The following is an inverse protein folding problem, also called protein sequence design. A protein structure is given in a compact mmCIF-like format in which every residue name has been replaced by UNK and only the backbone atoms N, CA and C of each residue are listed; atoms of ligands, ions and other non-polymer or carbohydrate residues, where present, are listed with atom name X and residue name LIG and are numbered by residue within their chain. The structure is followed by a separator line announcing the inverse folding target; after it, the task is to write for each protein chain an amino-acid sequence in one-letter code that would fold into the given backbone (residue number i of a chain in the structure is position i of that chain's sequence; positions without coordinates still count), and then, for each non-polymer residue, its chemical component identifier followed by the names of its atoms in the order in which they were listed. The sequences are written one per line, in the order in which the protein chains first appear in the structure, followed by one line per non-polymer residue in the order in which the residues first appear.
data_IF_990057037436
#
_entry.id   IF_990057037436
#
_cell.length_a   1.000
_cell.length_b   1.000
_cell.length_c   1.000
_cell.angle_alpha   90.00
_cell.angle_beta   90.00
_cell.angle_gamma   90.00
#
_symmetry.space_group_name_H-M   'P 1'
#
loop_
_entity.id
_entity.type
_entity.pdbx_description
1 polymer ?
#
# COMPACT_ATOMS: atom_id res chain seq x y z
N UNK A 1 32.63 -21.15 -10.53
CA UNK A 1 33.79 -20.70 -10.06
C UNK A 1 33.26 -18.89 -10.51
N UNK A 2 32.75 -18.48 -9.88
CA UNK A 2 32.26 -17.21 -9.96
C UNK A 2 32.37 -16.54 -8.61
N UNK A 3 32.66 -15.65 -8.09
CA UNK A 3 32.72 -15.28 -6.81
C UNK A 3 32.51 -13.83 -7.50
N UNK A 4 31.27 -13.43 -7.40
CA UNK A 4 30.62 -11.96 -7.28
C UNK A 4 31.54 -11.11 -5.86
N UNK A 5 31.78 -10.51 -6.01
CA UNK A 5 32.54 -9.42 -4.95
C UNK A 5 31.96 -8.75 -4.29
N UNK A 6 31.79 -9.32 -2.72
CA UNK A 6 31.38 -8.44 -2.30
C UNK A 6 31.89 -7.04 -2.40
N UNK A 7 30.98 -5.91 -2.11
CA UNK A 7 31.30 -4.85 -2.53
C UNK A 7 31.77 -4.41 -1.10
N UNK A 8 33.31 -3.35 -0.84
CA UNK A 8 33.35 -3.15 0.31
C UNK A 8 32.49 -1.52 0.39
N UNK A 9 32.48 -2.40 2.03
CA UNK A 9 32.01 -0.94 2.54
C UNK A 9 31.58 0.80 2.20
N UNK A 10 33.39 0.77 1.99
CA UNK A 10 33.87 1.74 1.36
C UNK A 10 32.76 2.42 -0.22
N UNK A 11 32.56 1.41 -0.86
CA UNK A 11 32.40 2.08 -2.19
C UNK A 11 30.89 2.38 -1.87
N UNK A 12 30.36 1.62 -0.69
CA UNK A 12 28.45 1.91 -0.29
C UNK A 12 28.60 3.64 0.43
N UNK A 13 29.55 4.12 0.88
CA UNK A 13 29.96 4.70 1.88
C UNK A 13 30.03 6.10 0.99
N UNK A 14 30.90 5.60 -0.26
CA UNK A 14 30.93 6.82 -1.04
C UNK A 14 29.40 6.84 -2.01
N UNK A 15 28.88 5.90 -2.67
CA UNK A 15 27.50 6.25 -3.05
C UNK A 15 26.22 7.23 -1.93
N UNK A 16 26.39 6.87 -0.42
CA UNK A 16 25.51 7.81 0.38
C UNK A 16 26.08 8.86 0.50
N UNK A 17 27.49 9.19 0.53
CA UNK A 17 28.13 10.54 0.60
C UNK A 17 27.80 11.45 -0.64
N UNK A 18 27.96 10.93 -2.18
CA UNK A 18 27.50 11.27 -3.19
C UNK A 18 25.75 11.68 -3.31
N UNK A 19 24.51 10.62 -2.91
CA UNK A 19 23.42 11.18 -3.02
C UNK A 19 23.42 12.05 -1.81
N UNK A 20 23.82 12.40 -0.96
CA UNK A 20 23.70 13.00 0.25
C UNK A 20 24.44 14.37 -0.32
N UNK A 21 25.05 14.31 -0.97
CA UNK A 21 25.60 15.89 -1.51
C UNK A 21 24.47 16.13 -2.77
N UNK A 22 23.80 15.61 -3.29
CA UNK A 22 22.43 15.69 -4.38
C UNK A 22 21.52 15.79 -3.89
N UNK A 23 21.51 15.59 -2.67
CA UNK A 23 20.47 15.94 -1.68
C UNK A 23 20.52 17.07 -1.34
N UNK A 24 21.32 17.60 -0.57
CA UNK A 24 21.84 19.00 -0.27
C UNK A 24 21.78 20.04 -1.41
N UNK A 25 22.49 19.94 -2.29
CA UNK A 25 22.10 20.02 -3.79
C UNK A 25 20.91 20.93 -4.19
N UNK A 26 19.80 19.80 -4.03
CA UNK A 26 18.63 20.20 -4.47
C UNK A 26 17.86 21.36 -3.64
N UNK A 27 18.61 20.99 -2.96
CA UNK A 27 17.97 22.17 -1.51
C UNK A 27 18.46 23.47 -1.53
N UNK A 28 19.71 23.43 -2.05
CA UNK A 28 20.21 24.98 -1.86
C UNK A 28 19.39 26.51 -2.37
N UNK A 29 18.71 26.45 -3.06
CA UNK A 29 18.14 27.91 -3.00
C UNK A 29 17.62 28.18 -1.81
N UNK A 30 17.80 27.80 -0.38
CA UNK A 30 17.26 28.23 1.07
C UNK A 30 17.76 27.12 1.76
N UNK A 31 19.35 27.49 2.14
CA UNK A 31 20.35 27.04 3.20
C UNK A 31 20.39 28.44 3.85
N UNK A 32 19.75 28.15 5.13
CA UNK A 32 19.74 28.55 6.43
C UNK A 32 20.91 27.25 7.05
N UNK A 33 22.03 27.51 7.94
CA UNK A 33 22.67 26.70 8.18
C UNK A 33 21.97 25.43 9.30
N UNK A 34 22.28 24.34 8.54
CA UNK A 34 21.46 23.13 9.35
C UNK A 34 22.52 22.50 10.44
N UNK A 35 22.83 23.39 11.31
CA UNK A 35 23.28 23.08 12.86
C UNK A 35 22.17 23.43 13.86
N UNK A 36 20.93 23.17 14.08
CA UNK A 36 20.21 23.50 14.86
C UNK A 36 19.90 22.49 15.84
N UNK A 37 20.39 23.14 17.07
CA UNK A 37 20.24 22.82 18.64
C UNK A 37 18.53 23.05 18.43
N UNK A 38 17.86 21.71 19.24
CA UNK A 38 16.75 21.00 19.52
C UNK A 38 15.98 22.63 19.38
N UNK A 39 15.54 23.41 18.36
CA UNK A 39 14.73 24.95 19.00
C UNK A 39 13.31 24.27 18.56
N UNK A 40 12.30 24.24 19.74
CA UNK A 40 10.98 24.05 19.09
C UNK A 40 10.46 24.89 18.06
N UNK A 41 10.33 24.00 17.03
CA UNK A 41 9.93 24.49 15.83
C UNK A 41 10.64 24.46 14.35
N UNK A 42 11.23 23.54 14.24
CA UNK A 42 11.89 22.54 13.09
C UNK A 42 10.93 21.16 12.90
N UNK A 43 11.59 20.61 11.88
CA UNK A 43 11.42 19.07 11.47
C UNK A 43 9.74 18.81 11.51
N UNK A 44 9.25 17.76 11.34
CA UNK A 44 8.11 17.34 11.32
C UNK A 44 7.04 18.58 12.14
N UNK A 45 7.29 18.31 13.20
CA UNK A 45 6.52 19.72 14.11
C UNK A 45 5.90 20.69 13.42
N UNK A 46 7.32 21.43 13.01
CA UNK A 46 6.76 22.59 11.88
C UNK A 46 6.38 22.13 10.52
N UNK A 47 6.29 21.00 9.65
CA UNK A 47 5.74 20.46 8.93
C UNK A 47 4.24 20.70 8.70
N UNK A 48 3.79 20.23 9.98
CA UNK A 48 2.12 19.42 10.59
C UNK A 48 1.75 20.79 10.93
N UNK A 49 1.97 21.81 11.40
CA UNK A 49 1.91 23.18 11.85
C UNK A 49 1.58 23.89 10.51
N UNK A 50 2.73 24.28 9.63
CA UNK A 50 2.76 24.75 8.26
C UNK A 50 1.19 24.06 7.49
N UNK A 51 1.37 22.75 7.25
CA UNK A 51 0.17 22.17 6.74
C UNK A 51 -1.04 22.82 7.09
N UNK A 52 -1.15 22.61 8.41
CA UNK A 52 -2.86 22.80 9.27
C UNK A 52 -2.90 24.70 9.15
N UNK A 53 -1.86 25.53 8.84
CA UNK A 53 -1.83 26.73 9.13
C UNK A 53 -2.15 27.54 7.66
N UNK A 54 -1.71 26.55 7.10
CA UNK A 54 -2.39 26.76 5.22
C UNK A 54 -3.42 26.44 4.73
N UNK A 55 -3.99 24.86 5.05
CA UNK A 55 -4.83 24.46 4.93
C UNK A 55 -5.88 24.12 6.09
N UNK A 56 -6.69 25.29 6.07
CA UNK A 56 -7.85 25.61 7.34
C UNK A 56 -8.29 24.05 7.71
N UNK A 57 -9.15 23.31 6.33
CA UNK A 57 -9.66 22.48 5.97
C UNK A 57 -9.16 21.19 6.13
N UNK A 58 -7.80 20.62 6.69
CA UNK A 58 -6.93 19.89 6.87
C UNK A 58 -7.89 19.22 7.82
N UNK A 59 -8.26 17.81 7.91
CA UNK A 59 -8.94 17.33 9.04
C UNK A 59 -7.71 16.16 9.53
N UNK A 60 -7.24 15.33 8.56
CA UNK A 60 -5.76 14.66 9.65
C UNK A 60 -4.45 14.37 8.43
N UNK A 61 -3.46 13.87 8.96
CA UNK A 61 -1.99 14.04 8.82
C UNK A 61 -2.17 12.35 9.12
N UNK A 62 -2.15 11.67 8.31
CA UNK A 62 -1.58 10.43 8.42
C UNK A 62 -0.26 9.55 7.63
N UNK A 63 0.61 9.32 8.47
CA UNK A 63 2.11 8.55 8.27
C UNK A 63 1.73 6.66 7.34
N UNK A 64 2.86 6.18 6.60
CA UNK A 64 2.65 5.53 6.32
C UNK A 64 4.02 4.71 7.24
N UNK A 65 4.05 3.62 7.44
CA UNK A 65 5.28 2.22 8.42
C UNK A 65 4.71 0.78 8.17
N UNK A 66 5.49 -0.21 8.35
CA UNK A 66 5.01 -1.18 7.85
C UNK A 66 4.47 -2.16 9.80
N UNK A 67 4.08 -2.95 9.92
CA UNK A 67 3.39 -3.73 11.35
C UNK A 67 4.86 -3.53 12.20
N UNK A 68 5.62 -4.11 11.39
CA UNK A 68 7.16 -4.48 12.24
C UNK A 68 8.56 -3.06 12.43
N UNK A 69 7.65 -2.31 11.64
CA UNK A 69 8.62 -1.08 11.69
C UNK A 69 8.90 -0.64 10.27
N UNK A 70 9.95 -0.62 9.97
CA UNK A 70 10.32 -0.62 8.19
C UNK A 70 10.02 -1.45 7.37
N UNK A 71 10.21 -1.61 6.36
CA UNK A 71 10.46 -2.62 5.44
C UNK A 71 10.60 -4.17 6.10
N UNK A 72 11.97 -3.80 6.87
CA UNK A 72 12.82 -5.38 7.22
C UNK A 72 12.94 -5.24 8.71
N UNK A 73 12.14 -4.88 9.41
CA UNK A 73 11.39 -4.32 11.40
C UNK A 73 12.39 -3.40 11.70
N UNK A 74 12.79 -3.60 13.08
CA UNK A 74 13.53 -3.39 13.61
C UNK A 74 14.91 -3.22 14.16
N UNK A 75 15.70 -2.88 13.53
CA UNK A 75 17.72 -2.92 13.74
C UNK A 75 17.78 -3.27 15.75
N UNK A 76 18.31 -4.51 15.91
CA UNK A 76 18.46 -4.64 17.54
C UNK A 76 19.20 -3.67 18.26
N UNK A 77 20.02 -3.65 17.71
CA UNK A 77 21.44 -2.67 18.58
C UNK A 77 20.92 -1.22 18.75
N UNK A 78 20.05 -0.41 17.75
CA UNK A 78 19.33 0.76 17.71
C UNK A 78 18.30 0.67 19.14
N UNK A 79 17.33 0.03 19.06
CA UNK A 79 16.62 0.61 20.11
C UNK A 79 16.67 -0.87 21.49
N UNK A 80 17.53 -0.93 22.16
CA UNK A 80 17.81 -2.50 22.70
C UNK A 80 16.77 -2.68 23.51
N UNK A 81 15.98 -1.56 24.09
CA UNK A 81 14.87 -1.61 25.40
C UNK A 81 13.69 -2.41 24.41
N UNK A 82 13.75 -2.48 23.29
CA UNK A 82 12.59 -3.46 22.09
C UNK A 82 12.98 -4.65 22.17
N UNK A 83 14.21 -5.28 22.61
CA UNK A 83 14.43 -6.47 21.97
C UNK A 83 14.23 -7.00 21.05
N UNK A 84 14.88 -6.31 19.94
CA UNK A 84 14.08 -6.97 18.58
C UNK A 84 15.67 -8.15 18.12
N UNK A 85 14.90 -8.68 17.40
CA UNK A 85 16.03 -10.16 17.00
C UNK A 85 15.22 -10.31 15.48
N UNK A 86 17.02 -10.07 14.81
CA UNK A 86 16.97 -10.48 13.23
C UNK A 86 16.39 -12.38 13.09
N UNK A 87 14.83 -12.35 12.12
CA UNK A 87 14.57 -13.44 12.15
C UNK A 87 14.47 -13.93 10.61
N UNK A 88 15.26 -15.09 9.93
CA UNK A 88 15.15 -15.55 8.91
C UNK A 88 13.42 -15.16 8.47
N UNK A 89 13.48 -15.04 7.26
CA UNK A 89 12.22 -15.11 6.15
C UNK A 89 12.37 -16.16 5.38
N UNK A 90 11.46 -17.37 6.24
CA UNK A 90 11.53 -18.46 5.08
C UNK A 90 10.45 -18.44 3.67
N UNK A 91 10.39 -18.70 2.93
CA UNK A 91 9.38 -18.30 1.47
C UNK A 91 8.32 -19.56 1.70
N UNK A 92 7.39 -19.97 1.74
CA UNK A 92 6.34 -21.00 1.95
C UNK A 92 6.72 -21.60 0.25
N UNK A 93 6.52 -23.05 -0.07
CA UNK A 93 6.19 -23.33 -1.52
C UNK A 93 5.16 -22.90 -1.85
N UNK A 94 4.52 -22.72 -2.19
CA UNK A 94 3.36 -21.83 -2.41
C UNK A 94 3.07 -20.30 -2.74
N UNK A 95 3.92 -19.69 -1.57
CA UNK A 95 4.35 -18.35 -2.22
C UNK A 95 5.53 -17.95 -3.15
N UNK A 96 6.47 -18.87 -3.41
CA UNK A 96 7.74 -19.34 -4.17
C UNK A 96 7.02 -19.77 -5.16
N UNK A 97 5.87 -20.50 -5.62
CA UNK A 97 5.23 -20.35 -7.01
C UNK A 97 4.17 -19.50 -7.30
N UNK A 98 4.08 -18.30 -6.51
CA UNK A 98 3.84 -17.10 -7.16
C UNK A 98 4.70 -15.92 -7.40
N UNK A 99 3.95 -14.81 -8.08
CA UNK A 99 4.55 -13.55 -8.28
C UNK A 99 6.02 -13.53 -7.46
N UNK A 100 7.42 -13.18 -7.93
CA UNK A 100 8.23 -12.57 -7.48
C UNK A 100 8.17 -10.80 -7.78
N UNK A 101 8.57 -11.05 -6.19
CA UNK A 101 8.21 -9.37 -5.54
C UNK A 101 9.72 -8.65 -5.43
N UNK A 102 9.68 -7.21 -5.13
CA UNK A 102 11.33 -7.10 -5.08
C UNK A 102 11.42 -7.02 -3.46
N UNK A 103 10.60 -6.56 -3.08
CA UNK A 103 10.09 -6.13 -1.68
C UNK A 103 10.05 -7.40 -0.75
N UNK A 104 9.47 -8.47 -1.20
CA UNK A 104 9.91 -9.62 -0.65
C UNK A 104 10.93 -10.19 -0.63
N UNK A 105 12.21 -10.26 -1.67
CA UNK A 105 13.09 -10.44 -2.31
C UNK A 105 14.30 -10.05 -1.05
N UNK A 106 13.96 -8.36 -0.36
CA UNK A 106 14.79 -7.65 0.75
C UNK A 106 14.49 -8.11 1.66
N UNK A 107 13.36 -8.96 1.81
CA UNK A 107 12.71 -9.54 3.47
C UNK A 107 13.37 -10.90 3.21
N UNK A 108 13.46 -11.41 2.48
CA UNK A 108 14.04 -13.03 2.22
C UNK A 108 16.12 -12.91 2.50
N UNK A 109 16.30 -11.51 1.88
CA UNK A 109 18.02 -11.38 2.20
C UNK A 109 18.44 -11.19 3.29
N UNK A 110 17.54 -9.96 4.13
CA UNK A 110 18.13 -9.58 5.57
C UNK A 110 17.27 -10.21 6.17
N UNK A 111 16.09 -10.16 6.20
CA UNK A 111 15.36 -10.95 7.26
C UNK A 111 14.61 -9.91 7.85
N UNK A 112 14.01 -10.12 9.09
CA UNK A 112 13.00 -9.42 10.12
C UNK A 112 13.48 -9.50 10.96
N UNK A 113 14.05 -7.97 11.48
CA UNK A 113 13.82 -6.99 12.88
C UNK A 113 12.57 -7.49 13.84
N UNK A 114 12.41 -8.61 14.13
CA UNK A 114 11.34 -8.74 15.02
C UNK A 114 11.25 -8.09 16.39
N UNK A 115 10.49 -7.50 17.13
CA UNK A 115 10.33 -6.89 18.53
C UNK A 115 9.94 -8.21 19.13
N UNK A 116 10.28 -8.21 19.84
CA UNK A 116 9.61 -9.19 21.09
C UNK A 116 8.17 -9.07 21.68
N UNK A 117 7.90 -10.42 21.50
CA UNK A 117 5.94 -9.76 21.23
C UNK A 117 5.59 -9.10 22.72
N UNK A 118 6.19 -9.59 23.97
CA UNK A 118 6.15 -8.91 24.96
C UNK A 118 6.32 -7.45 25.22
N UNK A 119 6.96 -7.00 24.02
CA UNK A 119 7.31 -5.32 23.87
C UNK A 119 6.36 -4.70 22.71
N UNK A 120 5.16 -5.83 22.14
CA UNK A 120 4.61 -5.08 20.94
C UNK A 120 3.71 -4.08 21.39
N UNK A 121 3.63 -3.43 22.30
CA UNK A 121 2.45 -2.24 22.43
C UNK A 121 3.55 -0.88 23.23
N UNK A 122 5.05 -1.42 23.75
CA UNK A 122 5.92 -0.40 23.77
C UNK A 122 6.64 0.42 22.43
N UNK A 123 6.63 -1.03 21.35
CA UNK A 123 7.17 -0.41 20.40
C UNK A 123 6.35 0.28 19.28
N UNK A 124 4.68 0.35 19.27
CA UNK A 124 4.02 0.91 18.66
C UNK A 124 3.52 2.47 19.26
N UNK A 125 3.78 2.12 20.77
CA UNK A 125 3.25 3.96 21.12
C UNK A 125 4.83 4.42 21.46
N UNK A 126 5.82 3.89 21.44
CA UNK A 126 6.87 4.88 21.29
C UNK A 126 7.03 5.68 20.04
N UNK A 127 6.34 5.33 18.76
CA UNK A 127 6.38 5.95 17.73
C UNK A 127 5.58 6.62 17.22
N UNK A 128 4.11 5.99 18.00
CA UNK A 128 2.88 6.91 17.37
C UNK A 128 2.52 7.60 18.71
N UNK A 129 3.35 7.98 19.95
CA UNK A 129 3.24 8.71 20.99
C UNK A 129 4.15 10.05 20.04
N UNK A 130 5.59 10.12 19.50
CA UNK A 130 6.12 11.20 19.05
C UNK A 130 4.99 11.60 17.90
N UNK A 131 4.77 10.64 16.85
CA UNK A 131 3.67 11.03 15.89
C UNK A 131 2.58 11.69 16.57
N UNK A 132 2.05 11.39 17.00
CA UNK A 132 1.04 12.49 17.80
C UNK A 132 1.13 13.67 18.38
N UNK A 133 2.62 13.56 19.06
CA UNK A 133 2.78 14.84 19.82
C UNK A 133 3.46 15.61 18.56
N UNK A 134 4.05 15.64 17.44
CA UNK A 134 4.68 16.32 16.45
C UNK A 134 2.71 16.64 15.01
N UNK A 135 1.51 16.40 15.86
CA UNK A 135 0.43 16.79 14.89
C UNK A 135 0.21 15.27 13.94
N UNK A 136 0.64 14.65 14.06
CA UNK A 136 -0.11 13.47 12.88
C UNK A 136 -1.01 12.80 13.90
N UNK A 137 -2.20 11.88 12.97
CA UNK A 137 -3.71 11.62 13.61
C UNK A 137 -3.77 10.43 13.34
N UNK A 138 -2.71 9.70 12.51
CA UNK A 138 -3.39 8.45 12.18
C UNK A 138 -2.02 8.16 10.93
N UNK A 139 -2.31 6.80 10.75
CA UNK A 139 -1.05 5.85 10.09
C UNK A 139 -2.06 5.14 9.16
N UNK A 140 -0.80 4.49 7.95
CA UNK A 140 -1.58 3.36 7.08
C UNK A 140 -0.28 2.32 6.97
N UNK A 141 -0.73 1.33 7.60
CA UNK A 141 -0.16 0.23 8.22
C UNK A 141 0.59 -0.62 6.93
N UNK A 142 1.70 -1.20 6.60
CA UNK A 142 1.61 -2.38 5.37
C UNK A 142 2.70 -3.36 6.40
N UNK A 143 2.17 -4.63 5.38
CA UNK A 143 2.97 -5.97 5.24
C UNK A 143 2.54 -6.81 6.83
N UNK A 144 0.96 -6.75 6.86
CA UNK A 144 0.73 -7.53 7.84
C UNK A 144 0.97 -9.00 7.78
N UNK A 145 0.60 -9.33 6.69
CA UNK A 145 0.97 -10.47 6.05
C UNK A 145 2.58 -11.00 6.94
N UNK A 146 3.35 -9.99 7.27
CA UNK A 146 4.97 -10.86 7.75
C UNK A 146 4.60 -11.57 9.10
N UNK A 147 3.94 -11.13 9.64
CA UNK A 147 3.82 -12.37 11.01
C UNK A 147 3.55 -13.84 10.83
N UNK A 148 3.22 -14.22 9.46
CA UNK A 148 3.30 -15.36 9.37
C UNK A 148 4.47 -16.13 9.46
N UNK A 149 5.05 -15.59 8.91
CA UNK A 149 7.07 -15.85 8.24
C UNK A 149 7.82 -15.70 9.73
N UNK A 150 7.45 -15.76 10.77
CA UNK A 150 8.25 -15.06 11.87
C UNK A 150 7.49 -15.75 12.91
N UNK A 151 6.25 -16.65 13.15
CA UNK A 151 5.80 -16.97 14.16
C UNK A 151 6.28 -18.67 15.00
N UNK A 152 7.29 -19.13 14.08
CA UNK A 152 7.76 -20.53 14.92
C UNK A 152 7.84 -20.47 16.20
N UNK A 153 8.72 -19.50 16.97
CA UNK A 153 9.28 -19.55 18.09
C UNK A 153 8.24 -18.76 19.22
N UNK A 154 6.95 -18.50 18.57
CA UNK A 154 6.21 -17.52 19.57
C UNK A 154 4.76 -18.00 19.32
N UNK A 155 4.38 -19.39 19.30
CA UNK A 155 2.99 -19.92 19.60
C UNK A 155 2.54 -19.98 18.39
N UNK A 156 3.24 -20.07 17.26
CA UNK A 156 2.42 -19.77 16.01
C UNK A 156 1.57 -18.58 15.46
N UNK A 157 1.06 -17.99 13.84
CA UNK A 157 1.06 -17.11 13.59
C UNK A 157 -0.24 -16.19 14.61
N UNK A 158 -1.24 -17.22 15.12
CA UNK A 158 -2.35 -16.60 15.63
C UNK A 158 -1.70 -16.26 16.93
N UNK A 159 -0.92 -16.70 17.51
CA UNK A 159 -0.66 -15.98 19.15
C UNK A 159 0.16 -14.87 19.34
N UNK A 160 1.09 -15.09 17.99
CA UNK A 160 1.73 -14.07 17.56
C UNK A 160 1.27 -12.60 17.41
N UNK A 161 0.33 -12.83 16.42
CA UNK A 161 -0.78 -12.01 15.91
C UNK A 161 -1.64 -10.74 16.77
N UNK A 162 -2.14 -12.05 17.65
CA UNK A 162 -3.20 -11.07 18.70
C UNK A 162 -2.31 -10.41 19.67
N UNK A 163 -0.44 -10.80 20.33
CA UNK A 163 -0.08 -9.59 20.76
C UNK A 163 0.54 -8.70 20.34
N UNK A 164 0.45 -8.65 18.82
CA UNK A 164 1.06 -7.82 18.22
C UNK A 164 -0.19 -7.08 17.62
N UNK A 165 -1.54 -7.34 17.40
CA UNK A 165 -2.83 -6.43 17.30
C UNK A 165 -3.03 -6.04 18.28
N UNK A 166 -2.94 -6.72 19.58
CA UNK A 166 -3.49 -5.96 20.89
C UNK A 166 -2.28 -4.87 21.26
N UNK A 167 -1.12 -4.76 21.23
CA UNK A 167 -0.80 -3.79 21.29
C UNK A 167 -0.58 -2.49 20.26
N UNK A 168 -0.93 -3.18 19.00
CA UNK A 168 -1.11 -1.58 18.09
C UNK A 168 -2.41 -1.29 18.82
N UNK A 169 -3.28 -2.12 18.55
CA UNK A 169 -4.89 -1.46 19.34
C UNK A 169 -4.84 -0.31 20.35
N UNK A 170 -4.10 -0.89 21.59
CA UNK A 170 -3.81 -0.14 22.20
C UNK A 170 -2.60 1.35 22.29
N UNK A 171 -2.24 1.35 21.46
CA UNK A 171 -1.42 2.70 20.84
C UNK A 171 -2.24 3.71 19.87
N UNK A 172 -3.36 2.83 19.00
CA UNK A 172 -4.23 3.73 18.37
C UNK A 172 -4.85 4.27 18.89
N UNK A 173 -5.88 3.40 20.22
CA UNK A 173 -6.67 4.03 20.74
C UNK A 173 -6.10 5.08 21.90
N UNK A 174 -4.45 5.08 22.29
CA UNK A 174 -4.04 6.20 23.18
C UNK A 174 -4.24 7.57 22.14
N UNK A 175 -3.22 7.68 21.13
CA UNK A 175 -2.65 7.95 20.25
C UNK A 175 -3.14 8.79 19.37
N UNK A 176 -4.25 8.25 18.62
CA UNK A 176 -4.94 8.18 17.34
C UNK A 176 -6.54 8.02 17.01
N UNK A 177 -7.18 8.43 18.28
CA UNK A 177 -8.83 7.96 18.54
C UNK A 177 -9.04 6.69 18.56
N UNK A 178 -8.00 5.72 18.12
CA UNK A 178 -8.23 4.31 17.72
C UNK A 178 -8.34 3.69 16.41
N UNK A 179 -9.18 4.33 15.54
CA UNK A 179 -9.78 4.17 14.24
C UNK A 179 -9.14 4.58 13.30
N UNK A 180 -8.03 5.89 13.32
CA UNK A 180 -7.79 6.49 12.58
C UNK A 180 -6.48 5.48 11.62
N UNK A 181 -6.93 4.40 11.23
CA UNK A 181 -5.74 3.31 10.65
C UNK A 181 -6.45 3.03 9.58
N UNK A 182 -5.19 2.77 8.54
CA UNK A 182 -5.72 2.00 7.14
C UNK A 182 -4.84 0.83 6.54
N UNK A 183 -5.01 -0.48 6.61
CA UNK A 183 -4.34 -1.58 6.41
C UNK A 183 -3.84 -1.74 4.88
N UNK A 184 -2.89 -1.95 4.47
CA UNK A 184 -2.25 -2.65 3.45
C UNK A 184 -1.61 -3.86 3.48
N UNK A 185 -1.41 -4.90 2.54
CA UNK A 185 -0.87 -5.98 1.92
C UNK A 185 -1.38 -6.83 4.04
N UNK A 186 -2.45 -6.92 3.77
CA UNK A 186 -3.36 -7.66 5.20
C UNK A 186 -3.84 -8.56 4.82
N UNK A 187 -3.74 -9.71 3.52
CA UNK A 187 -4.97 -10.10 3.21
C UNK A 187 -5.18 -12.05 3.75
N UNK A 188 -4.33 -12.24 5.13
CA UNK A 188 -3.95 -13.16 5.90
C UNK A 188 -5.03 -12.97 6.82
N UNK A 189 -5.84 -14.75 7.11
CA UNK A 189 -7.12 -14.83 8.08
C UNK A 189 -6.45 -14.20 9.49
N UNK A 190 -5.89 -14.18 9.94
CA UNK A 190 -5.52 -13.57 11.52
C UNK A 190 -6.17 -11.70 11.31
N UNK A 191 -5.83 -11.05 10.26
CA UNK A 191 -5.92 -10.06 10.37
C UNK A 191 -7.56 -9.93 10.01
N UNK A 192 -8.07 -10.33 9.36
CA UNK A 192 -9.58 -10.42 9.43
C UNK A 192 -10.35 -10.63 10.35
N UNK A 193 -9.78 -11.58 11.30
CA UNK A 193 -10.91 -12.35 12.30
C UNK A 193 -10.21 -11.33 14.05
N UNK A 194 -8.80 -10.84 13.85
CA UNK A 194 -8.42 -10.44 14.85
C UNK A 194 -8.11 -8.24 15.01
N UNK A 195 -7.47 -8.07 13.70
CA UNK A 195 -7.37 -7.00 13.74
C UNK A 195 -8.46 -5.97 13.16
N UNK A 196 -9.36 -6.91 12.42
CA UNK A 196 -11.04 -5.76 12.09
C UNK A 196 -11.70 -5.47 13.26
N UNK A 197 -11.14 -6.05 14.43
CA UNK A 197 -11.81 -4.94 15.63
C UNK A 197 -11.37 -3.57 15.56
N UNK A 198 -10.31 -3.33 14.84
CA UNK A 198 -10.05 -1.79 15.68
C UNK A 198 -9.44 -1.30 13.96
N UNK A 199 -9.28 -1.78 12.96
CA UNK A 199 -9.14 -1.45 11.68
C UNK A 199 -10.50 -1.83 10.36
N UNK A 200 -11.12 -0.76 10.11
CA UNK A 200 -12.42 -0.89 9.19
C UNK A 200 -11.74 -0.55 7.45
N UNK A 201 -10.69 -0.14 7.64
CA UNK A 201 -10.46 0.11 6.17
C UNK A 201 -9.25 -0.58 5.71
N UNK A 202 -9.36 -1.52 5.02
CA UNK A 202 -8.01 -2.13 3.92
C UNK A 202 -8.07 -2.13 2.18
N UNK A 203 -6.68 -2.24 1.94
CA UNK A 203 -6.60 -2.40 0.82
C UNK A 203 -6.84 -3.85 -0.18
N UNK A 204 -8.00 -3.77 -0.87
CA UNK A 204 -8.06 -4.74 -1.95
C UNK A 204 -7.70 -5.44 -3.05
N UNK A 205 -6.54 -4.83 -3.62
CA UNK A 205 -5.94 -4.47 -4.44
C UNK A 205 -4.22 -4.30 -4.06
N UNK A 206 -4.01 -5.12 -5.37
CA UNK A 206 -2.08 -4.39 -5.62
C UNK A 206 -2.13 -2.96 -5.46
N UNK A 207 -0.64 -2.65 -5.60
CA UNK A 207 -0.24 -1.30 -6.14
C UNK A 207 -0.43 -0.58 -7.20
N UNK A 208 -1.35 0.63 -7.36
CA UNK A 208 -1.48 1.20 -8.47
C UNK A 208 0.11 1.52 -8.72
N UNK A 209 0.11 0.97 -10.17
CA UNK A 209 1.58 1.28 -10.94
C UNK A 209 1.22 1.68 -11.84
N UNK A 210 2.00 3.34 -12.28
CA UNK A 210 2.18 3.65 -13.47
C UNK A 210 2.81 3.63 -14.54
N UNK A 211 3.47 2.52 -14.07
CA UNK A 211 4.86 1.97 -15.67
C UNK A 211 4.68 0.49 -14.76
N UNK A 212 4.76 -0.50 -16.30
CA UNK A 212 5.10 -1.76 -15.77
C UNK A 212 6.77 -1.88 -14.58
N UNK A 213 6.33 -2.20 -13.71
CA UNK A 213 7.73 -2.22 -13.37
C UNK A 213 9.06 -3.67 -14.23
N UNK A 214 8.63 -4.26 -14.60
CA UNK A 214 8.93 -4.87 -15.78
C UNK A 214 9.56 -3.95 -16.93
N UNK A 215 9.50 -3.41 -17.23
CA UNK A 215 9.78 -1.84 -18.54
C UNK A 215 8.76 -2.74 -20.35
N UNK A 216 7.78 -3.43 -19.80
CA UNK A 216 6.61 -3.41 -20.90
C UNK A 216 6.04 -1.50 -21.38
N UNK A 217 6.09 -1.34 -22.40
CA UNK A 217 6.08 0.33 -22.99
C UNK A 217 4.65 0.31 -23.05
N UNK A 218 3.75 -0.99 -23.11
CA UNK A 218 2.21 -1.19 -22.85
C UNK A 218 1.51 -1.16 -21.27
N UNK A 219 2.71 -1.61 -20.53
CA UNK A 219 1.80 -1.56 -19.01
C UNK A 219 1.36 -0.46 -18.59
N UNK A 220 1.42 0.52 -18.83
CA UNK A 220 0.82 2.28 -18.62
C UNK A 220 -0.72 1.67 -18.87
N UNK A 221 -1.21 0.88 -19.83
CA UNK A 221 -2.29 0.55 -20.02
C UNK A 221 -2.79 -0.54 -19.66
N UNK A 222 -2.21 -2.10 -19.81
CA UNK A 222 -3.13 -3.30 -19.26
C UNK A 222 -2.85 -3.49 -17.45
N UNK A 223 -2.15 -3.12 -17.45
CA UNK A 223 -1.67 -2.83 -15.50
C UNK A 223 -3.42 -2.40 -15.06
N UNK A 224 -3.36 -1.09 -15.62
CA UNK A 224 -4.50 -0.43 -15.05
C UNK A 224 -5.91 -1.31 -15.38
N UNK A 225 -6.29 -2.46 -16.19
CA UNK A 225 -7.39 -3.63 -16.43
C UNK A 225 -7.13 -4.36 -14.98
N UNK A 226 -5.76 -4.97 -14.90
CA UNK A 226 -5.18 -6.03 -13.77
C UNK A 226 -5.88 -5.11 -12.45
N UNK A 227 -5.38 -4.21 -12.25
CA UNK A 227 -5.92 -3.58 -10.99
C UNK A 227 -7.34 -3.07 -10.78
N UNK A 228 -8.31 -3.31 -11.85
CA UNK A 228 -10.13 -2.86 -11.69
C UNK A 228 -10.28 -4.51 -11.22
N UNK A 229 -9.32 -5.51 -11.62
CA UNK A 229 -10.21 -6.94 -11.73
C UNK A 229 -9.88 -6.99 -10.14
N UNK A 230 -8.56 -7.02 -9.91
CA UNK A 230 -8.37 -7.18 -8.38
C UNK A 230 -8.52 -6.27 -7.14
N UNK A 231 -8.99 -5.36 -7.66
CA UNK A 231 -10.31 -4.24 -6.65
C UNK A 231 -11.33 -4.96 -6.34
N UNK A 232 -11.88 -4.94 -7.34
CA UNK A 232 -13.46 -5.47 -8.00
C UNK A 232 -13.68 -6.80 -7.19
N UNK A 233 -12.76 -8.20 -7.75
CA UNK A 233 -13.28 -9.19 -7.24
C UNK A 233 -12.81 -9.57 -5.96
N UNK A 234 -11.82 -8.85 -5.31
CA UNK A 234 -11.16 -8.65 -3.63
C UNK A 234 -12.54 -7.88 -2.81
N UNK A 235 -13.11 -7.15 -3.28
CA UNK A 235 -14.08 -6.55 -2.54
C UNK A 235 -15.32 -7.72 -2.23
N UNK A 236 -15.47 -8.23 -3.34
CA UNK A 236 -16.50 -9.48 -3.25
C UNK A 236 -16.28 -9.73 -1.58
N UNK A 237 -15.26 -10.60 -1.10
CA UNK A 237 -14.94 -10.96 -0.24
C UNK A 237 -14.37 -10.26 0.73
N UNK A 238 -13.65 -9.24 0.86
CA UNK A 238 -12.95 -8.62 2.11
C UNK A 238 -14.23 -7.75 2.37
N UNK A 239 -14.67 -7.31 1.47
CA UNK A 239 -16.58 -6.13 1.86
C UNK A 239 -17.36 -6.48 3.11
N UNK A 240 -17.28 -7.46 2.78
CA UNK A 240 -18.04 -8.32 4.16
C UNK A 240 -17.37 -8.01 4.85
N UNK A 241 -16.16 -7.58 5.44
CA UNK A 241 -15.31 -7.55 6.85
C UNK A 241 -14.74 -6.32 6.98
N UNK A 242 -13.88 -5.44 6.11
CA UNK A 242 -13.82 -4.50 6.07
C UNK A 242 -14.13 -3.44 4.67
N UNK A 243 -14.22 -2.07 4.85
CA UNK A 243 -14.18 -0.68 3.57
C UNK A 243 -12.92 -1.51 2.63
N UNK A 244 -13.07 -1.78 1.54
CA UNK A 244 -11.90 -1.45 0.93
C UNK A 244 -11.67 -0.50 0.22
N UNK A 245 -10.38 -0.62 0.05
CA UNK A 245 -9.29 0.77 0.01
C UNK A 245 -8.73 0.55 -1.74
N UNK A 246 -9.58 0.76 -2.30
CA UNK A 246 -8.85 0.97 -3.81
C UNK A 246 -7.69 1.23 -4.50
N UNK A 247 -6.76 2.00 -3.24
CA UNK A 247 -5.55 2.22 -3.56
C UNK A 247 -5.82 3.81 -4.16
N UNK A 248 -4.40 4.54 -4.40
CA UNK A 248 -4.03 6.27 -4.63
C UNK A 248 -4.13 5.72 -6.55
N UNK A 249 -3.84 6.76 -7.00
CA UNK A 249 -4.12 7.20 -8.35
C UNK A 249 -2.78 8.16 -8.44
N UNK A 250 -2.76 8.28 -10.08
CA UNK A 250 -1.85 9.76 -10.46
C UNK A 250 -3.19 10.58 -11.51
N UNK A 251 -3.64 11.83 -11.27
CA UNK A 251 -4.46 12.39 -12.15
C UNK A 251 -4.13 13.21 -13.36
N UNK A 252 -2.90 13.11 -13.81
CA UNK A 252 -2.45 13.08 -15.10
C UNK A 252 -1.30 11.95 -15.64
N UNK A 253 -2.08 11.23 -15.11
CA UNK A 253 -1.50 9.37 -15.86
C UNK A 253 -2.59 9.41 -16.48
N UNK A 254 -1.73 8.63 -18.04
CA UNK A 254 -2.54 8.59 -19.47
C UNK A 254 -3.85 7.85 -19.18
N UNK A 255 -3.85 6.92 -18.16
CA UNK A 255 -5.49 6.59 -17.50
C UNK A 255 -6.07 7.09 -16.62
N UNK A 256 -6.01 8.62 -16.31
CA UNK A 256 -6.21 8.91 -14.85
C UNK A 256 -8.23 9.22 -14.67
N UNK A 257 -8.50 9.31 -15.55
CA UNK A 257 -10.27 9.20 -15.91
C UNK A 257 -10.75 8.21 -15.92
N UNK A 258 -10.12 6.91 -16.02
CA UNK A 258 -10.31 5.59 -15.81
C UNK A 258 -10.33 5.22 -14.68
N UNK A 259 -9.02 5.77 -13.68
CA UNK A 259 -8.81 5.36 -12.37
C UNK A 259 -10.07 6.27 -11.38
N UNK A 260 -10.08 7.82 -11.71
CA UNK A 260 -11.04 8.69 -11.16
C UNK A 260 -12.23 7.80 -11.37
N UNK A 261 -13.12 7.88 -12.79
CA UNK A 261 -13.95 6.88 -12.44
C UNK A 261 -14.55 5.67 -11.81
N UNK A 262 -13.25 5.20 -11.90
CA UNK A 262 -13.08 4.03 -10.44
C UNK A 262 -13.80 4.09 -9.49
N UNK A 263 -12.57 5.18 -8.47
CA UNK A 263 -12.78 5.52 -7.34
C UNK A 263 -14.06 6.17 -6.77
N UNK A 264 -14.78 7.05 -8.06
CA UNK A 264 -15.82 7.43 -7.98
C UNK A 264 -16.81 6.53 -7.05
N UNK A 265 -16.88 5.76 -7.98
CA UNK A 265 -17.52 4.12 -7.46
C UNK A 265 -17.81 3.32 -6.76
N UNK A 266 -16.27 3.47 -5.79
CA UNK A 266 -15.59 2.29 -5.31
C UNK A 266 -16.03 2.23 -3.83
N UNK A 267 -16.80 3.30 -3.87
CA UNK A 267 -17.13 3.77 -2.12
C UNK A 267 -16.06 3.85 -1.37
N UNK A 268 -15.11 3.58 -1.56
CA UNK A 268 -14.07 3.45 -0.67
C UNK A 268 -13.15 4.61 -0.76
N UNK A 269 -11.97 5.36 0.11
CA UNK A 269 -11.31 6.39 -0.20
C UNK A 269 -10.63 7.03 -1.29
N UNK A 270 -10.65 8.03 -1.59
CA UNK A 270 -9.96 8.76 -2.80
C UNK A 270 -8.87 9.53 -2.72
N UNK A 271 -7.54 8.76 -3.24
CA UNK A 271 -6.05 9.74 -2.65
C UNK A 271 -5.61 9.66 -3.98
N UNK A 272 -4.70 11.06 -4.44
CA UNK A 272 -3.78 11.16 -5.42
C UNK A 272 -2.36 10.67 -5.09
N UNK A 273 -1.45 10.70 -5.91
CA UNK A 273 0.01 10.34 -5.73
C UNK A 273 1.11 10.71 -7.06
N UNK A 274 0.50 12.18 -7.40
CA UNK A 274 0.94 12.66 -8.59
C UNK A 274 2.14 13.50 -8.01
N UNK A 275 2.88 13.40 -9.18
CA UNK A 275 4.55 13.78 -8.64
C UNK A 275 4.44 15.67 -7.98
N UNK A 276 4.94 16.08 -7.81
CA UNK A 276 5.29 16.95 -6.67
C UNK A 276 5.71 18.42 -8.45
N UNK A 277 5.32 19.20 -9.12
CA UNK A 277 5.71 19.70 -9.92
C UNK A 277 4.88 21.02 -10.46
N UNK A 278 5.40 21.94 -11.29
CA UNK A 278 4.09 22.19 -12.18
C UNK A 278 3.34 21.30 -13.28
N UNK A 279 2.45 21.40 -13.25
CA UNK A 279 1.99 20.63 -14.80
C UNK A 279 1.45 19.23 -13.77
N UNK A 280 1.67 18.77 -12.68
CA UNK A 280 1.68 17.20 -12.52
C UNK A 280 0.42 17.02 -12.07
N UNK A 281 -0.87 18.24 -11.76
CA UNK A 281 -2.09 18.14 -11.41
C UNK A 281 -2.78 17.98 -12.27
N UNK A 282 -4.11 17.18 -12.88
CA UNK A 282 -5.41 17.18 -13.85
C UNK A 282 -5.95 17.85 -12.57
N UNK A 283 -6.13 19.49 -12.31
CA UNK A 283 -7.46 19.96 -11.41
C UNK A 283 -8.63 19.52 -11.84
N UNK A 284 -8.75 19.74 -13.29
CA UNK A 284 -10.30 19.64 -13.97
C UNK A 284 -11.03 18.15 -13.80
N UNK A 285 -9.96 17.04 -13.98
CA UNK A 285 -10.25 15.66 -13.49
C UNK A 285 -10.60 15.93 -12.25
N UNK A 286 -9.81 16.26 -10.80
CA UNK A 286 -9.86 16.28 -9.57
C UNK A 286 -11.30 16.63 -9.00
N UNK A 287 -11.76 18.01 -9.62
CA UNK A 287 -13.24 18.88 -9.35
C UNK A 287 -14.12 17.53 -9.74
N UNK A 288 -13.78 17.04 -10.65
CA UNK A 288 -15.08 15.92 -10.79
C UNK A 288 -15.47 15.32 -10.07
N UNK A 289 -14.44 14.80 -8.79
CA UNK A 289 -15.02 14.04 -8.08
C UNK A 289 -14.89 14.56 -6.52
N UNK A 290 -14.75 15.62 -6.64
CA UNK A 290 -15.45 16.25 -5.34
C UNK A 290 -16.74 17.41 -5.54
N UNK A 291 -17.98 17.68 -4.75
CA UNK A 291 -17.90 18.91 -4.75
C UNK A 291 -17.92 20.28 -4.39
N UNK A 292 -18.53 21.11 -4.75
CA UNK A 292 -17.80 23.04 -4.72
C UNK A 292 -17.19 23.16 -3.01
N UNK A 293 -17.86 22.37 -1.86
CA UNK A 293 -17.82 22.63 -0.80
C UNK A 293 -16.32 21.97 -0.06
N UNK A 294 -15.67 21.03 -1.71
CA UNK A 294 -14.82 20.60 -1.08
C UNK A 294 -14.96 18.48 -0.33
N UNK A 295 -16.12 18.24 -0.45
CA UNK A 295 -16.50 17.14 0.23
C UNK A 295 -16.34 16.16 -0.57
N UNK A 296 -16.02 14.81 -0.63
CA UNK A 296 -16.24 13.95 -2.09
C UNK A 296 -17.41 12.83 -1.90
N UNK A 297 -18.38 12.78 -3.11
CA UNK A 297 -19.75 12.33 -3.07
C UNK A 297 -19.17 10.72 -2.68
N UNK A 298 -19.66 9.65 -2.01
CA UNK A 298 -19.55 8.67 -1.78
C UNK A 298 -20.36 7.86 -2.49
N UNK A 299 -20.20 6.28 -2.82
CA UNK A 299 -21.05 5.43 -2.71
C UNK A 299 -21.23 4.93 -1.47
N UNK A 300 -22.34 4.59 -1.49
CA UNK A 300 -22.94 3.73 -0.12
C UNK A 300 -22.19 2.59 0.42
N UNK A 301 -22.30 1.74 -0.62
CA UNK A 301 -21.30 0.59 -0.59
C UNK A 301 -20.32 0.76 -0.77
N UNK A 302 -19.43 -0.40 -0.67
CA UNK A 302 -18.45 -0.89 -2.06
C UNK A 302 -19.01 -1.44 -3.54
N UNK A 303 -18.12 -1.33 -4.07
CA UNK A 303 -18.50 -1.60 -5.71
C UNK A 303 -18.14 -3.44 -5.73
N UNK A 304 -18.82 -3.79 -6.41
CA UNK A 304 -19.09 -5.10 -7.02
C UNK A 304 -19.02 -5.42 -7.99
N UNK A 305 -18.68 -6.40 -8.59
CA UNK A 305 -18.67 -7.06 -10.25
C UNK A 305 -19.79 -7.07 -10.17
N UNK A 306 -20.59 -6.71 -11.04
CA UNK A 306 -22.14 -7.47 -11.89
C UNK A 306 -22.08 -8.84 -11.60
N UNK A 307 -23.21 -9.44 -11.08
CA UNK A 307 -23.60 -11.12 -11.43
C UNK A 307 -22.91 -11.52 -12.97
N UNK A 308 -23.44 -10.64 -14.03
CA UNK A 308 -23.30 -11.02 -15.31
C UNK A 308 -21.45 -11.11 -16.09
N UNK A 309 -20.99 -10.20 -14.97
CA UNK A 309 -19.37 -10.16 -14.95
C UNK A 309 -18.48 -11.39 -14.24
N UNK A 310 -19.21 -11.89 -13.28
CA UNK A 310 -18.94 -12.76 -12.48
C UNK A 310 -17.65 -14.13 -12.50
N UNK A 311 -18.42 -14.80 -13.66
CA UNK A 311 -17.71 -15.59 -14.01
C UNK A 311 -16.95 -15.52 -15.32
N UNK A 312 -17.05 -14.33 -15.78
CA UNK A 312 -16.53 -14.22 -17.59
C UNK A 312 -14.99 -13.16 -16.82
N UNK A 313 -13.91 -13.37 -17.95
CA UNK A 313 -12.54 -13.24 -17.64
C UNK A 313 -12.47 -11.62 -18.17
N UNK A 314 -12.80 -10.84 -18.03
CA UNK A 314 -12.58 -9.35 -18.75
C UNK A 314 -11.21 -9.01 -18.68
N UNK A 315 -10.41 -9.57 -18.55
CA UNK A 315 -8.96 -9.14 -18.86
C UNK A 315 -8.37 -9.74 -19.94
N UNK A 316 -8.44 -10.66 -20.89
CA UNK A 316 -8.33 -11.18 -21.94
C UNK A 316 -9.01 -12.15 -23.17
N UNK A 317 -10.31 -11.86 -22.50
CA UNK A 317 -11.24 -12.88 -23.52
C UNK A 317 -11.74 -12.18 -24.76
N UNK A 318 -11.60 -11.19 -24.92
CA UNK A 318 -11.56 -10.33 -26.16
C UNK A 318 -13.21 -10.04 -26.45
N UNK A 319 -13.91 -10.26 -24.93
CA UNK A 319 -15.25 -10.20 -25.50
C UNK A 319 -16.14 -9.67 -24.63
N UNK A 320 -15.57 -9.56 -22.93
CA UNK A 320 -16.17 -9.34 -22.15
C UNK A 320 -15.80 -7.69 -21.43
N UNK A 321 -16.45 -6.87 -20.48
CA UNK A 321 -16.02 -5.74 -19.82
C UNK A 321 -16.36 -5.78 -18.86
N UNK A 322 -15.52 -6.00 -17.71
CA UNK A 322 -16.02 -5.67 -16.37
C UNK A 322 -16.70 -4.27 -15.93
N UNK A 323 -18.03 -5.03 -15.68
CA UNK A 323 -19.00 -4.24 -14.96
C UNK A 323 -18.81 -4.09 -13.44
N UNK A 324 -19.20 -2.90 -12.56
CA UNK A 324 -19.22 -3.06 -11.16
C UNK A 324 -20.47 -1.95 -10.75
N UNK A 325 -20.55 -2.30 -9.62
CA UNK A 325 -22.03 -1.50 -9.43
C UNK A 325 -21.83 -1.60 -8.06
N UNK A 326 -22.81 0.04 -7.68
CA UNK A 326 -23.08 0.46 -6.52
C UNK A 326 -23.86 1.20 -6.43
N UNK A 327 -24.21 1.64 -4.72
CA UNK A 327 -25.48 2.57 -4.81
C UNK A 327 -25.22 3.86 -4.25
N UNK A 328 -25.83 4.96 -4.66
CA UNK A 328 -25.73 6.18 -3.87
C UNK A 328 -26.99 6.43 -3.34
N UNK A 329 -27.43 7.92 -2.47
CA UNK A 329 -28.28 8.07 -2.06
C UNK A 329 -29.55 7.90 -3.06
N UNK A 330 -29.66 8.54 -4.72
CA UNK A 330 -30.65 8.50 -5.69
C UNK A 330 -30.98 6.89 -6.50
N UNK A 331 -30.09 6.28 -5.97
CA UNK A 331 -29.96 4.74 -6.87
C UNK A 331 -29.07 4.04 -7.17
N UNK A 332 -28.88 3.00 -7.83
CA UNK A 332 -27.99 1.94 -8.69
C UNK A 332 -27.12 3.18 -9.63
N UNK A 333 -25.65 2.99 -9.63
CA UNK A 333 -24.54 3.30 -9.92
C UNK A 333 -23.69 1.63 -10.74
N UNK A 334 -23.92 1.87 -11.86
CA UNK A 334 -23.08 1.10 -12.77
C UNK A 334 -21.71 1.94 -13.72
N UNK A 335 -20.75 1.19 -13.37
CA UNK A 335 -19.22 1.41 -13.91
C UNK A 335 -18.95 0.36 -14.95
N UNK A 336 -18.48 0.53 -16.21
CA UNK A 336 -18.49 -0.19 -17.33
C UNK A 336 -16.88 -0.30 -17.84
N UNK A 337 -15.96 -0.77 -17.46
CA UNK A 337 -14.46 -1.02 -17.62
C UNK A 337 -13.89 -1.79 -18.63
N UNK A 338 -13.29 -1.34 -19.82
CA UNK A 338 -12.49 -2.39 -20.60
C UNK A 338 -10.96 -2.78 -20.07
N UNK A 339 -10.78 -4.00 -19.52
CA UNK A 339 -9.67 -4.32 -18.66
C UNK A 339 -8.99 -4.92 -19.47
N UNK A 340 -9.10 -4.87 -20.66
CA UNK A 340 -8.64 -6.25 -21.57
C UNK A 340 -7.29 -6.10 -22.09
N UNK A 341 -6.22 -6.83 -22.26
CA UNK A 341 -4.38 -6.85 -22.39
C UNK A 341 -3.61 -7.54 -21.42
N UNK A 342 -4.67 -7.91 -20.26
CA UNK A 342 -3.33 -8.66 -19.13
C UNK A 342 -3.62 -10.20 -19.17
N UNK A 343 -3.13 -11.05 -18.68
CA UNK A 343 -3.22 -12.63 -18.62
C UNK A 343 -1.96 -13.18 -17.74
N UNK A 344 -2.20 -13.87 -16.97
CA UNK A 344 -1.01 -14.61 -16.16
C UNK A 344 -0.17 -15.45 -16.91
N UNK A 345 1.11 -15.17 -16.80
CA UNK A 345 1.68 -16.54 -17.62
C UNK A 345 2.63 -17.30 -16.26
N UNK A 346 2.15 -18.48 -16.21
CA UNK A 346 2.40 -19.61 -15.69
C UNK A 346 4.02 -20.00 -15.73
N UNK A 347 4.48 -19.57 -17.28
CA UNK A 347 6.52 -19.69 -17.20
C UNK A 347 6.86 -18.48 -16.43
N UNK A 348 6.43 -17.61 -16.60
CA UNK A 348 7.34 -16.08 -15.64
C UNK A 348 6.80 -16.32 -14.59
N UNK A 349 5.97 -16.73 -13.72
CA UNK A 349 4.88 -16.34 -12.46
C UNK A 349 4.67 -14.77 -12.45
N UNK A 350 4.15 -14.62 -13.75
CA UNK A 350 3.83 -12.93 -13.41
C UNK A 350 2.49 -12.74 -14.75
N UNK A 351 1.99 -11.17 -14.02
CA UNK A 351 1.10 -11.22 -14.97
C UNK A 351 1.53 -10.27 -16.30
N UNK A 352 1.13 -10.20 -17.39
CA UNK A 352 2.19 -10.31 -18.94
C UNK A 352 1.15 -9.51 -19.94
N UNK A 353 1.19 -8.47 -20.51
CA UNK A 353 0.60 -8.42 -22.12
C UNK A 353 0.22 -9.65 -23.00
N UNK A 354 -1.11 -10.00 -22.90
CA UNK A 354 -1.51 -10.97 -23.73
C UNK A 354 -1.20 -10.56 -25.14
N UNK A 355 -0.49 -11.61 -25.79
CA UNK A 355 -0.08 -11.44 -27.48
C UNK A 355 -0.68 -12.41 -27.87
N UNK A 356 -0.94 -12.86 -29.13
CA UNK A 356 -1.60 -13.27 -29.85
C UNK A 356 -1.68 -14.95 -29.70
N UNK A 357 -0.49 -15.58 -29.74
CA UNK A 357 -0.04 -16.66 -29.26
C UNK A 357 -0.29 -17.51 -27.99
N UNK A 358 -0.71 -16.38 -26.77
CA UNK A 358 -0.68 -16.72 -25.24
C UNK A 358 -2.20 -16.69 -24.99
N UNK A 359 -3.12 -16.78 -25.88
CA UNK A 359 -4.32 -16.79 -25.57
C UNK A 359 -4.72 -18.84 -25.82
N UNK A 360 -3.63 -19.50 -26.34
CA UNK A 360 -4.15 -20.82 -26.51
C UNK A 360 -3.59 -21.74 -25.49
N UNK A 361 -2.41 -21.32 -24.52
CA UNK A 361 -1.73 -21.80 -23.24
C UNK A 361 -2.74 -21.40 -21.93
N UNK A 362 -3.43 -20.00 -21.88
CA UNK A 362 -3.88 -19.62 -20.97
C UNK A 362 -5.79 -19.88 -20.18
N UNK A 363 -5.98 -20.75 -22.50
CA UNK A 363 -7.66 -21.18 -22.28
C UNK A 363 -7.28 -22.75 -21.70
N UNK A 364 -6.31 -23.40 -21.99
CA UNK A 364 -6.06 -24.56 -21.70
C UNK A 364 -5.92 -25.24 -20.33
N UNK A 365 -5.37 -24.32 -18.99
CA UNK A 365 -5.50 -24.25 -18.19
C UNK A 365 -6.40 -23.69 -17.15
N UNK A 366 -7.24 -22.83 -17.75
CA UNK A 366 -8.47 -22.90 -16.59
C UNK A 366 -9.59 -23.69 -16.75
N UNK A 367 -9.45 -24.73 -17.79
CA UNK A 367 -9.88 -25.67 -18.03
C UNK A 367 -9.63 -27.36 -17.20
N UNK A 368 -8.70 -26.68 -16.68
CA UNK A 368 -7.81 -28.05 -15.72
C UNK A 368 -8.18 -27.87 -14.30
#
# INVERSE_FOLDING_TARGET
MYIEEVASDSKLDEKIKKFSEELNAMFDGEQESLVSEDVSGSGMEAFTRDLRSRFKNLDGIYVWHALCGAWNGVRPETLTHLESKVVPFDISPGLDASMTDLAVDRIVEAGIGLVHPSKAHEFYDSMHSYLASVGVTGAKIDVFQTLESVAEEHGGRVELAKTYYDGLTKSMVKNFNGTEIIASMQQCNEFFFLATKQISIGRVGDDFWWQDPHGDPQGVYWLQGLHMIHCSYNSLWMGQMIQPDWDMFQSDHVCAEYHAASRAISGGPVYLSDHLGEGSHNFELIKKLAFFDGTVPRCIHYALPTRDSLFKNPLFDKESILKIFNFNKFGGVIGAFNCQGAGWSPKEHRYKRVSGADNEENTREVTR
#
